data_IF_007692934588
#
_entry.id   IF_007692934588
#
_cell.length_a   1.000
_cell.length_b   1.000
_cell.length_c   1.000
_cell.angle_alpha   90.00
_cell.angle_beta   90.00
_cell.angle_gamma   90.00
#
_symmetry.space_group_name_H-M   'P 1'
#
loop_
_entity.id
_entity.type
_entity.pdbx_description
1 polymer ?
#
# COMPACT_ATOMS: atom_id res chain seq x y z
N UNK A 1 -6.06 3.25 24.23
CA UNK A 1 -4.55 2.09 24.16
C UNK A 1 -4.47 2.11 25.45
N UNK A 2 -5.56 0.53 26.30
CA UNK A 2 -4.47 0.34 27.21
C UNK A 2 -3.94 -1.30 26.90
N UNK A 3 -2.44 -1.26 27.02
CA UNK A 3 -1.96 -2.62 26.53
C UNK A 3 -2.32 -3.15 28.27
N UNK A 4 -3.30 -4.36 28.55
CA UNK A 4 -3.29 -4.91 29.82
C UNK A 4 -2.53 -6.24 29.07
N UNK A 5 -1.35 -6.37 29.24
CA UNK A 5 -0.51 -7.64 29.68
C UNK A 5 -1.00 -8.63 30.54
N UNK A 6 -0.27 -9.46 30.62
CA UNK A 6 -0.67 -10.60 31.38
C UNK A 6 -1.88 -11.54 31.93
N UNK A 7 -1.64 -12.80 31.11
CA UNK A 7 -2.52 -13.77 31.98
C UNK A 7 -3.22 -14.38 33.28
N UNK A 8 -5.11 -13.71 32.94
CA UNK A 8 -5.67 -14.50 34.10
C UNK A 8 -6.68 -15.00 33.56
N UNK A 9 -6.61 -16.38 33.37
CA UNK A 9 -7.96 -17.15 33.43
C UNK A 9 -9.02 -16.89 34.22
N UNK A 10 -10.07 -16.30 33.79
CA UNK A 10 -11.11 -15.40 34.25
C UNK A 10 -12.35 -17.03 33.88
N UNK A 11 -12.28 -18.27 34.39
CA UNK A 11 -13.65 -18.78 34.67
C UNK A 11 -14.53 -18.16 35.42
N UNK A 12 -15.32 -18.44 34.69
CA UNK A 12 -16.99 -17.88 35.10
C UNK A 12 -17.32 -19.10 36.26
N UNK A 13 -16.92 -18.75 37.29
CA UNK A 13 -17.78 -19.51 38.46
C UNK A 13 -19.29 -19.11 38.25
N UNK A 14 -20.10 -19.79 38.87
CA UNK A 14 -21.20 -19.62 39.12
C UNK A 14 -21.98 -17.96 39.86
N UNK A 15 -22.02 -17.13 38.93
CA UNK A 15 -22.70 -15.79 39.86
C UNK A 15 -23.74 -15.19 39.81
N UNK A 16 -24.35 -14.96 40.60
CA UNK A 16 -26.03 -14.79 40.67
C UNK A 16 -26.37 -13.48 39.70
N UNK A 17 -27.36 -13.57 38.83
CA UNK A 17 -28.29 -12.13 38.24
C UNK A 17 -26.73 -10.86 38.10
N UNK A 18 -26.40 -11.44 37.54
CA UNK A 18 -25.86 -9.94 36.55
C UNK A 18 -26.90 -9.12 35.23
N UNK A 19 -27.45 -8.09 35.29
CA UNK A 19 -27.95 -7.27 34.38
C UNK A 19 -26.79 -6.65 33.48
N UNK A 20 -27.07 -7.47 32.51
CA UNK A 20 -26.17 -6.94 31.48
C UNK A 20 -26.79 -5.53 30.67
N UNK A 21 -26.63 -4.98 30.32
CA UNK A 21 -26.90 -3.85 29.11
C UNK A 21 -26.28 -3.59 27.88
N UNK A 22 -26.73 -4.20 26.63
CA UNK A 22 -25.87 -3.87 25.55
C UNK A 22 -26.52 -2.91 24.68
N UNK A 23 -25.26 -1.47 24.85
CA UNK A 23 -25.75 -0.23 24.04
C UNK A 23 -24.62 -0.76 22.92
N UNK A 24 -25.24 -0.56 21.77
CA UNK A 24 -24.46 -0.02 20.44
C UNK A 24 -24.56 1.24 19.86
N UNK A 25 -23.30 1.84 19.70
CA UNK A 25 -23.54 2.93 19.26
C UNK A 25 -22.05 3.08 17.80
N UNK A 26 -22.66 2.52 16.79
CA UNK A 26 -21.76 2.33 15.63
C UNK A 26 -21.53 1.10 16.24
N UNK A 27 -19.68 0.86 15.76
CA UNK A 27 -19.22 -0.19 15.70
C UNK A 27 -18.34 -0.52 17.11
N UNK A 28 -19.48 0.38 18.31
CA UNK A 28 -18.53 0.16 19.31
C UNK A 28 -19.54 -1.10 20.56
N UNK A 29 -19.13 -1.48 21.06
CA UNK A 29 -19.78 -2.51 21.80
C UNK A 29 -19.56 -1.85 23.47
N UNK A 30 -20.61 -1.11 24.31
CA UNK A 30 -19.50 -0.79 25.57
C UNK A 30 -20.73 -1.65 26.71
N UNK A 31 -19.58 -2.51 27.37
CA UNK A 31 -20.55 -3.98 28.40
C UNK A 31 -20.22 -2.82 29.61
N UNK A 32 -21.27 -2.77 30.30
CA UNK A 32 -21.61 -2.11 31.84
C UNK A 32 -21.59 -3.46 32.93
N UNK A 33 -20.41 -3.61 33.61
CA UNK A 33 -20.64 -4.83 34.32
C UNK A 33 -20.54 -3.98 35.87
N UNK A 34 -21.76 -4.26 36.54
CA UNK A 34 -22.37 -3.47 37.92
C UNK A 34 -21.90 -5.10 38.87
N UNK A 35 -20.40 -4.62 39.38
CA UNK A 35 -20.00 -5.39 40.79
C UNK A 35 -19.79 -4.18 41.35
N UNK A 36 -20.54 -4.52 42.85
CA UNK A 36 -20.74 -3.92 44.03
C UNK A 36 -19.26 -2.77 44.01
N UNK A 37 -19.86 -1.11 43.61
CA UNK A 37 -18.57 0.02 43.68
C UNK A 37 -17.76 -0.12 42.66
N UNK A 38 -18.13 -0.62 42.07
CA UNK A 38 -16.93 -0.62 40.94
C UNK A 38 -18.16 -0.73 39.40
N UNK A 39 -17.40 0.33 38.39
CA UNK A 39 -18.28 0.14 37.20
C UNK A 39 -17.16 0.18 35.59
N UNK A 40 -16.69 -1.25 35.11
CA UNK A 40 -15.61 -1.65 34.70
C UNK A 40 -16.28 -1.59 33.25
N UNK A 41 -16.00 0.18 32.41
CA UNK A 41 -16.62 0.07 30.91
C UNK A 41 -15.41 -0.39 29.90
N UNK A 42 -15.84 -1.92 29.85
CA UNK A 42 -14.63 -1.66 28.89
C UNK A 42 -15.32 -1.79 27.10
N UNK A 43 -14.73 -0.92 26.40
CA UNK A 43 -15.16 -0.66 25.73
C UNK A 43 -14.42 -1.35 24.25
N UNK A 44 -15.04 -2.20 24.13
CA UNK A 44 -14.94 -3.46 22.56
C UNK A 44 -14.98 -2.86 21.14
N UNK A 45 -13.68 -2.00 20.78
CA UNK A 45 -14.13 -1.68 19.21
C UNK A 45 -13.59 -2.91 18.29
N UNK A 46 -15.01 -3.48 18.19
CA UNK A 46 -14.89 -4.68 17.33
C UNK A 46 -15.45 -3.76 15.61
N UNK A 47 -14.03 -3.19 15.09
CA UNK A 47 -14.36 -3.08 13.66
C UNK A 47 -14.97 -4.41 12.95
N UNK A 48 -15.81 -3.81 12.38
CA UNK A 48 -16.35 -4.44 11.19
C UNK A 48 -16.17 -4.00 9.93
N UNK A 49 -16.31 -4.91 8.74
CA UNK A 49 -16.00 -4.57 7.87
C UNK A 49 -17.20 -3.25 7.15
N UNK A 50 -17.09 -3.12 6.23
CA UNK A 50 -18.17 -1.75 5.55
C UNK A 50 -19.52 -2.63 5.01
N UNK A 51 -20.41 -1.96 5.01
CA UNK A 51 -21.56 -2.62 4.10
C UNK A 51 -21.42 -2.00 3.00
N UNK A 52 -21.10 -0.83 2.80
CA UNK A 52 -20.85 -0.39 1.17
C UNK A 52 -18.96 -0.44 1.02
N UNK A 53 -18.25 -2.02 0.37
CA UNK A 53 -17.32 -2.17 -0.14
C UNK A 53 -17.25 -1.13 -1.56
N UNK A 54 -15.72 -0.74 -1.22
CA UNK A 54 -15.39 0.11 -2.58
C UNK A 54 -15.05 -0.80 -4.18
N UNK A 55 -14.54 -2.41 -3.74
CA UNK A 55 -14.44 -3.57 -4.26
C UNK A 55 -14.87 -4.25 -4.17
N UNK A 56 -15.26 -5.73 -4.83
CA UNK A 56 -16.25 -6.46 -4.47
C UNK A 56 -15.39 -7.44 -5.10
N UNK A 57 -14.59 -8.87 -4.56
CA UNK A 57 -14.27 -9.96 -5.64
C UNK A 57 -14.72 -11.14 -4.51
N UNK A 58 -15.58 -11.71 -5.59
CA UNK A 58 -16.47 -13.33 -4.89
C UNK A 58 -15.12 -14.24 -4.44
N UNK A 59 -14.24 -14.45 -5.25
CA UNK A 59 -12.80 -15.58 -4.89
C UNK A 59 -12.49 -15.26 -3.55
N UNK A 60 -12.26 -13.31 -3.57
CA UNK A 60 -11.25 -13.26 -2.27
C UNK A 60 -12.54 -13.44 -0.77
N UNK A 61 -13.89 -13.01 -0.95
CA UNK A 61 -14.39 -13.32 0.00
C UNK A 61 -15.05 -14.05 0.51
N UNK A 62 -14.83 -16.04 -0.60
CA UNK A 62 -14.94 -17.43 -0.65
C UNK A 62 -13.84 -17.71 0.41
N UNK A 63 -12.65 -16.85 0.31
CA UNK A 63 -11.32 -17.36 1.10
C UNK A 63 -11.76 -16.99 2.16
N UNK A 64 -11.83 -15.30 2.41
CA UNK A 64 -11.86 -14.76 3.42
C UNK A 64 -12.41 -15.70 4.71
N UNK A 65 -13.49 -16.05 4.15
CA UNK A 65 -14.72 -16.56 5.32
C UNK A 65 -14.45 -18.34 5.80
N UNK A 66 -13.64 -18.66 4.19
CA UNK A 66 -13.17 -20.03 4.36
C UNK A 66 -12.23 -20.28 5.89
N UNK A 67 -11.25 -19.19 5.67
CA UNK A 67 -10.13 -19.03 6.26
C UNK A 67 -10.67 -18.66 7.80
N UNK A 68 -11.49 -17.95 8.28
CA UNK A 68 -11.73 -17.12 9.22
C UNK A 68 -12.81 -18.38 9.88
N UNK A 69 -13.36 -19.35 9.14
CA UNK A 69 -14.36 -19.99 10.00
C UNK A 69 -13.60 -21.43 10.66
N UNK A 70 -12.10 -21.47 10.29
CA UNK A 70 -11.21 -22.50 10.45
C UNK A 70 -10.77 -22.00 11.70
N UNK A 71 -10.32 -20.83 11.85
CA UNK A 71 -9.85 -20.08 13.13
C UNK A 71 -10.69 -20.70 14.35
N UNK A 72 -9.98 -20.92 15.47
CA UNK A 72 -10.44 -21.41 16.53
C UNK A 72 -10.41 -20.11 17.59
N UNK A 73 -10.08 -18.99 17.54
CA UNK A 73 -10.05 -17.69 18.05
C UNK A 73 -10.90 -17.16 17.14
N UNK A 74 -11.90 -16.10 17.96
CA UNK A 74 -12.77 -15.21 16.94
C UNK A 74 -12.10 -14.11 17.09
N UNK A 75 -11.72 -13.61 17.98
CA UNK A 75 -10.71 -12.13 17.94
C UNK A 75 -9.72 -12.34 16.55
N UNK A 76 -8.96 -13.19 16.50
CA UNK A 76 -8.20 -12.96 15.12
C UNK A 76 -8.86 -13.44 14.13
N UNK A 77 -9.70 -14.20 13.78
CA UNK A 77 -10.64 -14.31 12.61
C UNK A 77 -11.43 -13.14 12.08
N UNK A 78 -11.70 -12.28 13.36
CA UNK A 78 -12.82 -10.84 13.54
C UNK A 78 -11.22 -9.64 12.49
N UNK A 79 -10.33 -9.87 13.05
CA UNK A 79 -9.00 -9.43 12.96
C UNK A 79 -8.35 -9.51 11.55
N UNK A 80 -8.53 -10.89 11.22
CA UNK A 80 -8.08 -11.09 9.99
C UNK A 80 -9.30 -10.66 8.65
N UNK A 81 -10.25 -11.27 9.03
CA UNK A 81 -11.64 -10.49 8.25
C UNK A 81 -11.00 -9.24 7.86
N UNK A 82 -10.83 -8.23 8.80
CA UNK A 82 -11.22 -6.49 8.93
C UNK A 82 -9.70 -5.96 8.19
N UNK A 83 -8.35 -6.72 8.44
CA UNK A 83 -7.61 -6.65 8.01
C UNK A 83 -7.05 -6.78 6.41
N UNK A 84 -7.40 -8.01 5.92
CA UNK A 84 -7.10 -8.94 5.23
C UNK A 84 -7.77 -8.21 3.76
N UNK A 85 -9.34 -7.66 4.03
CA UNK A 85 -9.93 -6.82 3.12
C UNK A 85 -10.29 -6.10 2.53
N UNK A 86 -8.93 -4.71 3.59
CA UNK A 86 -8.94 -3.61 3.82
C UNK A 86 -9.29 -2.96 2.43
N UNK A 87 -8.35 -3.55 1.57
CA UNK A 87 -8.02 -3.10 0.88
C UNK A 87 -8.80 -2.73 -0.34
N UNK A 88 -9.75 -4.04 -0.39
CA UNK A 88 -10.44 -4.01 -1.36
C UNK A 88 -11.84 -3.05 -0.93
N UNK A 89 -12.00 -3.34 0.10
CA UNK A 89 -13.11 -2.48 1.00
C UNK A 89 -13.60 -0.88 1.06
N UNK A 90 -12.26 -0.28 1.40
CA UNK A 90 -11.89 1.13 1.55
C UNK A 90 -10.89 2.01 0.54
N UNK A 91 -9.66 1.22 0.35
CA UNK A 91 -8.24 1.57 -0.26
C UNK A 91 -8.44 2.15 -2.18
N UNK A 92 -9.60 1.37 -2.89
CA UNK A 92 -9.65 1.81 -3.95
C UNK A 92 -10.65 2.61 -4.11
N UNK A 93 -10.27 3.80 -4.61
CA UNK A 93 -10.51 5.10 -4.55
C UNK A 93 -11.69 4.96 -6.27
N UNK A 94 -10.67 4.50 -6.97
CA UNK A 94 -11.29 4.79 -8.55
C UNK A 94 -10.72 3.30 -9.32
N UNK A 95 -11.44 2.82 -10.15
CA UNK A 95 -11.44 1.59 -11.05
C UNK A 95 -11.66 2.02 -12.39
N UNK A 96 -11.56 2.17 -13.45
CA UNK A 96 -11.84 2.74 -14.55
C UNK A 96 -11.21 1.69 -15.83
N UNK A 97 -12.35 1.20 -16.49
CA UNK A 97 -12.14 0.11 -17.67
C UNK A 97 -12.87 0.63 -19.25
N UNK A 98 -12.72 1.94 -19.04
CA UNK A 98 -13.32 2.41 -20.24
C UNK A 98 -12.58 2.84 -21.21
N UNK A 99 -11.27 3.17 -21.12
CA UNK A 99 -10.31 3.32 -21.91
C UNK A 99 -9.27 1.73 -22.70
N UNK A 100 -9.70 0.96 -22.65
CA UNK A 100 -9.51 -0.23 -23.44
C UNK A 100 -8.11 -0.67 -22.70
N UNK A 101 -8.11 -0.30 -21.29
CA UNK A 101 -7.40 -1.30 -20.63
C UNK A 101 -7.70 -0.71 -19.22
N UNK A 102 -7.61 -1.35 -18.17
CA UNK A 102 -8.19 -1.10 -16.90
C UNK A 102 -7.22 -0.42 -16.38
N UNK A 103 -7.18 0.80 -15.25
CA UNK A 103 -6.97 1.34 -14.40
C UNK A 103 -7.19 1.01 -12.87
N UNK A 104 -6.45 1.42 -12.15
CA UNK A 104 -7.30 1.66 -10.71
C UNK A 104 -6.10 1.94 -9.86
N UNK A 105 -6.83 3.15 -9.07
CA UNK A 105 -6.04 4.33 -8.25
C UNK A 105 -6.53 3.62 -6.53
N UNK A 106 -5.14 2.88 -5.83
CA UNK A 106 -5.43 2.93 -4.56
C UNK A 106 -4.93 3.44 -3.38
N UNK A 107 -4.91 3.67 -2.61
CA UNK A 107 -4.63 4.69 -1.64
C UNK A 107 -4.33 4.15 -0.38
N UNK A 108 -2.98 4.47 0.87
CA UNK A 108 -2.71 4.29 1.79
C UNK A 108 -4.07 4.08 2.87
N UNK A 109 -4.87 5.17 2.59
CA UNK A 109 -6.37 4.90 3.16
C UNK A 109 -6.61 6.53 4.10
N UNK A 110 -5.67 7.34 4.38
CA UNK A 110 -5.74 8.51 5.18
C UNK A 110 -5.44 9.49 4.37
N UNK A 111 -4.89 9.34 3.21
CA UNK A 111 -4.58 10.59 2.33
C UNK A 111 -4.91 9.85 0.63
N UNK A 112 -5.21 10.67 -0.02
CA UNK A 112 -5.77 10.70 -1.39
C UNK A 112 -4.40 10.49 -2.15
N UNK A 113 -3.35 10.06 -2.22
CA UNK A 113 -2.46 9.98 -2.64
C UNK A 113 -1.87 8.10 -3.32
N UNK A 114 -1.42 7.95 -4.21
CA UNK A 114 -0.68 6.54 -4.38
C UNK A 114 0.33 6.28 -4.16
N UNK A 115 1.39 5.73 -3.44
CA UNK A 115 2.48 4.95 -3.21
C UNK A 115 2.70 3.56 -3.86
N UNK A 116 3.69 3.80 -4.74
CA UNK A 116 3.60 2.70 -5.92
C UNK A 116 3.84 1.16 -5.03
N UNK A 117 5.06 0.95 -3.98
CA UNK A 117 5.46 -0.05 -2.72
C UNK A 117 4.00 -0.54 -2.01
N UNK A 118 3.10 0.96 -1.92
CA UNK A 118 1.86 0.49 -0.81
C UNK A 118 0.72 -0.08 -1.59
N UNK A 119 0.63 0.64 -3.19
CA UNK A 119 -0.10 -0.12 -3.82
C UNK A 119 0.13 -1.04 -4.06
N UNK A 120 1.50 -1.65 -4.66
CA UNK A 120 1.86 -3.60 -4.63
C UNK A 120 1.57 -4.35 -3.40
N UNK A 121 2.11 -3.52 -2.32
CA UNK A 121 1.51 -4.50 -0.93
C UNK A 121 0.11 -4.81 -0.45
N UNK A 122 -0.58 -3.67 -0.74
CA UNK A 122 -2.47 -3.97 -0.54
C UNK A 122 -2.73 -5.11 -1.61
N UNK A 123 -2.83 -5.22 -2.60
CA UNK A 123 -2.99 -6.16 -3.71
C UNK A 123 -2.25 -7.58 -4.04
N UNK A 124 -0.98 -7.50 -3.61
CA UNK A 124 -0.42 -8.77 -3.83
C UNK A 124 -0.76 -9.79 -3.12
N UNK A 125 -1.30 -10.01 -1.91
CA UNK A 125 -1.74 -11.20 -1.33
C UNK A 125 -2.76 -11.98 -1.95
N UNK A 126 -4.10 -11.11 -3.12
CA UNK A 126 -5.02 -11.49 -3.94
C UNK A 126 -4.63 -12.04 -4.97
N UNK A 127 -3.42 -11.90 -5.34
CA UNK A 127 -2.89 -12.34 -7.02
C UNK A 127 -3.64 -13.91 -7.00
N UNK A 128 -3.24 -14.96 -6.06
CA UNK A 128 -3.51 -16.07 -5.95
C UNK A 128 -4.47 -16.40 -6.39
N UNK A 129 -5.88 -15.64 -6.81
CA UNK A 129 -7.19 -15.84 -7.09
C UNK A 129 -7.78 -14.84 -7.43
N UNK A 130 -7.13 -14.25 -8.53
CA UNK A 130 -7.05 -13.53 -9.90
C UNK A 130 -7.30 -14.40 -10.80
N UNK A 131 -6.92 -15.80 -10.90
CA UNK A 131 -7.52 -16.55 -12.29
C UNK A 131 -9.07 -16.53 -12.27
N UNK A 132 -9.38 -17.10 -11.17
CA UNK A 132 -10.57 -17.04 -11.01
C UNK A 132 -11.77 -16.59 -10.32
N UNK A 133 -11.33 -14.64 -10.03
CA UNK A 133 -12.01 -13.68 -10.45
C UNK A 133 -11.50 -12.84 -11.59
N UNK A 134 -12.65 -12.70 -12.40
CA UNK A 134 -12.17 -11.92 -13.80
C UNK A 134 -12.09 -10.19 -13.13
N UNK A 135 -13.19 -9.98 -12.93
CA UNK A 135 -12.95 -8.66 -12.07
C UNK A 135 -11.95 -8.55 -11.10
N UNK A 136 -11.12 -9.34 -10.35
CA UNK A 136 -10.17 -9.16 -9.42
C UNK A 136 -8.79 -8.83 -10.39
N UNK A 137 -8.79 -9.47 -11.55
CA UNK A 137 -8.07 -9.86 -12.66
C UNK A 137 -7.80 -8.91 -12.99
N UNK A 138 -8.88 -7.83 -13.46
CA UNK A 138 -8.41 -6.78 -14.06
C UNK A 138 -8.67 -5.42 -13.38
N UNK A 139 -8.87 -5.64 -11.93
CA UNK A 139 -8.33 -4.90 -11.08
C UNK A 139 -6.60 -4.64 -10.76
N UNK A 140 -6.18 -5.63 -10.46
CA UNK A 140 -4.92 -5.81 -10.12
C UNK A 140 -3.97 -5.68 -11.42
N UNK A 141 -4.58 -6.18 -12.42
CA UNK A 141 -3.62 -5.42 -14.07
C UNK A 141 -3.85 -4.15 -14.24
N UNK A 142 -5.06 -2.80 -13.56
CA UNK A 142 -5.29 -1.89 -13.34
C UNK A 142 -4.34 -1.23 -12.53
N UNK A 143 -4.49 -1.74 -11.41
CA UNK A 143 -3.15 -1.02 -10.66
C UNK A 143 -1.93 -0.97 -11.43
N UNK A 144 -0.98 -2.46 -11.67
CA UNK A 144 0.32 -2.40 -12.69
C UNK A 144 0.17 -1.30 -14.04
N UNK A 145 -1.32 -1.30 -14.63
CA UNK A 145 -0.92 0.10 -15.69
C UNK A 145 -1.17 1.62 -14.97
N UNK A 146 -1.96 1.47 -13.74
CA UNK A 146 -1.76 2.97 -13.15
C UNK A 146 -0.32 3.21 -12.93
N UNK A 147 0.70 2.25 -11.99
CA UNK A 147 1.74 2.61 -11.55
C UNK A 147 2.60 2.47 -12.73
N UNK A 148 2.48 1.82 -14.08
CA UNK A 148 3.10 2.10 -15.13
C UNK A 148 3.20 3.68 -15.72
N UNK A 149 1.88 4.04 -16.32
CA UNK A 149 1.46 5.34 -16.11
C UNK A 149 2.27 6.50 -15.32
N UNK A 150 2.04 5.82 -14.13
CA UNK A 150 3.05 7.05 -13.23
C UNK A 150 4.40 7.01 -13.34
N UNK A 151 4.97 6.13 -13.45
CA UNK A 151 6.52 5.59 -13.36
C UNK A 151 6.84 5.99 -14.75
N UNK A 152 6.28 5.96 -15.82
CA UNK A 152 6.56 6.60 -17.19
C UNK A 152 6.43 8.15 -17.29
N UNK A 153 5.86 8.74 -16.41
CA UNK A 153 5.84 10.65 -16.16
C UNK A 153 6.81 10.74 -15.30
N UNK A 154 7.12 10.18 -14.30
CA UNK A 154 8.37 10.38 -13.55
C UNK A 154 8.84 9.09 -12.54
N UNK A 155 9.86 8.50 -13.15
CA UNK A 155 10.37 7.38 -12.35
C UNK A 155 11.10 7.47 -11.17
N UNK A 156 11.19 8.57 -10.69
CA UNK A 156 11.77 8.72 -9.28
C UNK A 156 11.27 8.92 -8.31
N UNK A 157 9.62 9.05 -8.98
CA UNK A 157 8.67 9.20 -7.25
C UNK A 157 8.09 7.98 -7.01
N UNK A 158 8.22 8.43 -5.60
CA UNK A 158 7.73 6.95 -5.10
C UNK A 158 6.03 7.18 -4.99
N UNK A 159 5.61 8.51 -4.81
CA UNK A 159 4.07 8.67 -4.92
C UNK A 159 3.38 9.83 -5.99
N UNK A 160 1.44 9.30 -6.54
CA UNK A 160 1.34 9.85 -7.34
C UNK A 160 -0.17 10.38 -7.12
N UNK A 161 -0.35 11.23 -7.22
CA UNK A 161 -1.90 12.32 -7.25
C UNK A 161 -2.34 11.54 -7.97
N UNK A 162 -3.96 11.72 -7.35
CA UNK A 162 -4.99 10.74 -8.02
C UNK A 162 -5.07 11.47 -10.07
N UNK A 163 -5.51 10.49 -10.89
CA UNK A 163 -5.89 11.04 -12.04
C UNK A 163 -6.85 12.11 -12.22
N UNK A 164 -6.87 12.99 -13.22
CA UNK A 164 -7.80 14.05 -13.48
C UNK A 164 -9.29 13.30 -13.68
N UNK A 165 -9.12 12.43 -14.38
CA UNK A 165 -10.62 11.91 -14.70
C UNK A 165 -11.24 10.93 -13.44
N UNK A 166 -10.81 10.80 -12.46
CA UNK A 166 -11.09 10.05 -10.77
C UNK A 166 -12.02 10.91 -10.44
N UNK A 167 -11.95 12.43 -10.78
CA UNK A 167 -12.86 13.43 -9.75
C UNK A 167 -12.23 13.57 -8.71
N UNK A 168 -11.42 13.07 -7.97
CA UNK A 168 -10.94 12.67 -6.73
C UNK A 168 -10.07 13.83 -6.17
N UNK A 169 -10.83 14.68 -5.17
CA UNK A 169 -10.02 15.75 -4.73
C UNK A 169 -8.25 15.74 -4.38
N UNK A 170 -7.56 16.35 -4.96
CA UNK A 170 -5.91 16.08 -4.71
C UNK A 170 -5.81 17.16 -3.78
N UNK A 171 -4.93 16.38 -2.61
CA UNK A 171 -4.56 16.99 -0.98
C UNK A 171 -3.58 18.10 -1.54
N UNK A 172 -3.50 19.11 -0.55
CA UNK A 172 -2.18 20.25 -0.61
C UNK A 172 -1.43 19.36 0.51
N UNK A 173 -0.07 19.36 -0.40
CA UNK A 173 1.07 19.27 -0.30
C UNK A 173 1.38 20.65 0.50
N UNK A 174 1.80 20.54 1.79
CA UNK A 174 2.95 21.90 2.58
C UNK A 174 4.08 22.18 2.01
N UNK A 175 5.09 20.83 1.28
CA UNK A 175 6.46 20.47 0.87
C UNK A 175 6.51 20.87 -0.43
N UNK A 176 5.48 20.67 -1.04
CA UNK A 176 5.46 20.81 -3.00
C UNK A 176 6.22 21.95 -3.70
N UNK A 177 5.83 23.12 -2.94
CA UNK A 177 7.06 24.53 -3.30
C UNK A 177 8.17 24.21 -2.72
N UNK A 178 8.55 23.56 -1.76
CA UNK A 178 9.98 23.98 -1.32
C UNK A 178 10.74 22.86 -1.64
N UNK A 179 10.96 21.54 -1.97
CA UNK A 179 11.52 20.79 -2.23
C UNK A 179 11.67 20.70 -3.59
N UNK A 180 13.18 20.79 -3.63
CA UNK A 180 14.23 20.96 -5.20
C UNK A 180 14.36 19.53 -5.45
N UNK A 181 14.43 19.54 -6.39
CA UNK A 181 14.66 18.28 -6.97
C UNK A 181 15.15 18.22 -8.71
N UNK A 182 16.22 17.48 -8.75
CA UNK A 182 16.59 16.95 -10.44
C UNK A 182 16.20 15.66 -10.97
N UNK A 183 15.51 15.23 -11.93
CA UNK A 183 14.82 16.42 -12.82
C UNK A 183 13.57 17.03 -11.88
N UNK A 184 12.80 18.02 -12.46
CA UNK A 184 11.82 18.32 -11.97
C UNK A 184 10.75 17.25 -11.79
N UNK A 185 9.97 17.52 -10.74
CA UNK A 185 9.05 16.19 -10.07
C UNK A 185 7.43 16.45 -11.77
N UNK A 186 7.49 15.67 -11.95
CA UNK A 186 6.10 15.56 -13.22
C UNK A 186 4.92 16.00 -12.36
N UNK A 187 3.59 16.77 -13.30
CA UNK A 187 2.65 17.55 -12.27
C UNK A 187 1.46 16.25 -11.37
N UNK A 188 1.92 15.01 -11.98
CA UNK A 188 0.95 14.17 -11.28
C UNK A 188 2.07 13.66 -9.99
N UNK A 189 3.30 13.83 -9.32
CA UNK A 189 3.89 13.37 -8.45
C UNK A 189 3.52 14.43 -7.51
N UNK A 190 3.22 13.17 -6.02
CA UNK A 190 3.02 13.85 -4.94
C UNK A 190 4.19 14.39 -4.34
N UNK A 191 5.19 13.10 -3.98
CA UNK A 191 6.41 13.25 -3.80
C UNK A 191 7.58 12.39 -4.48
N UNK A 192 8.42 13.45 -4.91
CA UNK A 192 10.01 12.43 -5.33
C UNK A 192 10.55 12.56 -4.67
N UNK A 193 10.48 11.27 -3.94
CA UNK A 193 11.43 10.61 -3.11
C UNK A 193 12.14 9.26 -3.53
N UNK A 194 13.05 9.53 -4.73
CA UNK A 194 13.80 8.32 -5.16
C UNK A 194 13.93 7.11 -4.04
N UNK A 195 13.25 6.15 -4.15
CA UNK A 195 13.40 5.02 -3.36
C UNK A 195 13.23 3.67 -4.31
N UNK A 196 14.60 2.56 -4.35
CA UNK A 196 14.68 1.44 -4.81
C UNK A 196 13.56 0.58 -5.09
N UNK A 197 13.07 0.28 -3.97
CA UNK A 197 11.87 -0.55 -3.49
C UNK A 197 10.32 -0.10 -4.68
N UNK A 198 10.50 1.36 -4.85
CA UNK A 198 9.21 1.24 -5.97
C UNK A 198 8.94 1.16 -6.96
N UNK A 199 10.44 0.84 -7.54
CA UNK A 199 10.70 -0.11 -8.89
C UNK A 199 10.02 -0.87 -8.96
N UNK A 200 11.00 -1.54 -7.30
CA UNK A 200 11.22 -3.60 -7.10
C UNK A 200 9.61 -3.81 -7.43
N UNK A 201 8.84 -2.56 -6.37
CA UNK A 201 7.51 -3.36 -5.81
C UNK A 201 6.54 -3.29 -7.27
N UNK A 202 6.34 -1.95 -8.08
CA UNK A 202 5.77 -2.77 -9.86
C UNK A 202 6.34 -3.98 -10.66
N UNK A 203 7.91 -4.25 -10.72
CA UNK A 203 7.95 -5.32 -11.12
C UNK A 203 7.72 -6.93 -10.48
N UNK A 204 7.85 -7.10 -9.08
CA UNK A 204 7.44 -7.66 -7.68
C UNK A 204 5.66 -8.29 -8.45
N UNK A 205 4.74 -6.97 -8.37
CA UNK A 205 3.13 -7.09 -8.78
C UNK A 205 3.35 -8.15 -10.31
N UNK A 206 3.74 -7.41 -11.02
CA UNK A 206 3.53 -7.93 -12.50
C UNK A 206 4.21 -9.24 -12.68
N UNK A 207 5.16 -9.49 -12.23
CA UNK A 207 5.70 -10.84 -12.14
C UNK A 207 4.47 -11.63 -11.49
N UNK A 208 4.02 -11.35 -9.93
CA UNK A 208 2.84 -12.14 -9.30
C UNK A 208 1.62 -12.21 -10.16
N UNK A 209 1.74 -11.20 -10.65
CA UNK A 209 -0.10 -11.35 -11.62
C UNK A 209 0.17 -12.23 -12.43
N UNK A 210 1.31 -12.27 -13.69
CA UNK A 210 1.47 -13.19 -14.87
C UNK A 210 1.82 -14.38 -13.80
N UNK A 211 2.47 -14.93 -12.89
CA UNK A 211 2.60 -15.96 -12.65
C UNK A 211 1.21 -16.70 -12.05
N UNK A 212 0.55 -15.86 -11.35
CA UNK A 212 -1.16 -16.37 -10.89
C UNK A 212 -1.64 -16.66 -11.92
N UNK A 213 -1.77 -15.63 -13.42
CA UNK A 213 -2.81 -15.81 -13.88
C UNK A 213 -2.65 -16.22 -15.10
N UNK A 214 -1.30 -16.31 -16.01
CA UNK A 214 -0.79 -16.37 -17.05
C UNK A 214 -1.62 -15.51 -17.61
N UNK A 215 -1.66 -14.39 -17.42
CA UNK A 215 -2.28 -13.15 -18.78
C UNK A 215 -0.68 -12.38 -18.59
N UNK A 216 -0.08 -12.51 -19.61
CA UNK A 216 0.81 -11.18 -20.23
C UNK A 216 0.46 -10.27 -20.81
N UNK A 217 -1.19 -9.99 -21.24
CA UNK A 217 -1.68 -8.92 -21.72
C UNK A 217 0.13 -7.35 -21.35
N UNK A 218 -0.01 -7.71 -20.42
CA UNK A 218 0.60 -5.71 -20.42
C UNK A 218 1.93 -6.04 -20.93
N UNK A 219 2.86 -6.63 -21.56
CA UNK A 219 3.67 -6.23 -22.30
C UNK A 219 3.52 -5.97 -23.66
N UNK A 220 2.08 -5.53 -23.94
CA UNK A 220 2.00 -4.90 -25.56
C UNK A 220 1.13 -3.20 -25.03
N UNK A 221 1.08 -2.94 -23.53
CA UNK A 221 0.64 -2.07 -23.48
C UNK A 221 2.06 -0.81 -23.28
N UNK A 222 1.83 0.36 -24.17
CA UNK A 222 3.02 1.19 -24.16
C UNK A 222 3.99 1.55 -22.77
N UNK A 223 2.58 1.86 -21.61
CA UNK A 223 3.29 2.69 -20.45
C UNK A 223 3.98 1.46 -19.75
N UNK A 224 3.42 0.57 -19.76
CA UNK A 224 4.47 -0.62 -19.56
C UNK A 224 5.83 -0.97 -19.60
N UNK A 225 5.63 -0.90 -20.80
CA UNK A 225 6.95 -1.20 -21.92
C UNK A 225 8.34 0.02 -21.55
N UNK A 226 7.37 1.31 -21.73
CA UNK A 226 7.91 2.50 -21.22
C UNK A 226 8.56 2.74 -19.86
N UNK A 227 8.06 2.46 -18.83
CA UNK A 227 8.29 2.03 -17.46
C UNK A 227 9.24 1.60 -17.25
N UNK A 228 9.15 -0.26 -17.80
CA UNK A 228 10.01 -0.93 -17.42
C UNK A 228 11.40 -0.88 -17.85
N UNK A 229 11.11 0.09 -18.95
CA UNK A 229 12.65 0.50 -20.11
C UNK A 229 13.50 1.31 -19.07
N UNK A 230 12.81 2.71 -18.86
CA UNK A 230 13.02 3.34 -17.61
C UNK A 230 13.42 2.81 -16.14
N UNK A 231 12.85 2.17 -15.63
CA UNK A 231 13.24 1.17 -14.41
C UNK A 231 14.53 0.30 -14.67
N UNK A 232 14.87 -0.25 -15.91
CA UNK A 232 16.41 -0.57 -16.00
C UNK A 232 17.75 -0.01 -16.15
N UNK A 233 16.85 1.29 -17.12
CA UNK A 233 18.14 2.54 -17.12
C UNK A 233 18.24 3.11 -15.75
N UNK A 234 17.43 3.56 -14.90
CA UNK A 234 17.73 4.41 -13.48
C UNK A 234 18.52 2.96 -12.51
N UNK A 235 17.88 2.07 -12.63
CA UNK A 235 18.91 1.11 -11.78
C UNK A 235 20.53 1.20 -11.87
N UNK A 236 20.42 1.28 -13.60
CA UNK A 236 21.96 1.18 -14.13
C UNK A 236 22.70 2.65 -13.70
N UNK A 237 22.12 3.82 -13.84
CA UNK A 237 22.33 5.10 -13.62
C UNK A 237 22.82 4.94 -12.11
N UNK A 238 21.78 4.33 -10.95
CA UNK A 238 22.09 4.86 -9.47
C UNK A 238 23.05 3.70 -8.96
N UNK A 239 23.33 3.26 -10.03
CA UNK A 239 24.85 1.43 -9.41
C UNK A 239 25.80 2.76 -9.67
N UNK A 240 26.19 3.97 -10.49
CA UNK A 240 27.11 4.87 -10.90
C UNK A 240 27.77 5.09 -9.52
N UNK A 241 28.79 5.45 -9.33
CA UNK A 241 30.40 5.77 -7.80
C UNK A 241 29.79 6.99 -8.20
N UNK A 242 30.41 7.52 -6.84
CA UNK A 242 30.25 9.21 -6.73
C UNK A 242 30.33 9.86 -7.55
N UNK A 243 32.44 9.25 -8.27
CA UNK A 243 32.78 10.13 -9.38
C UNK A 243 32.41 9.98 -10.46
N UNK A 244 31.72 9.29 -10.89
CA UNK A 244 30.85 8.71 -12.19
C UNK A 244 29.62 9.63 -12.33
N UNK A 245 29.02 9.69 -11.05
CA UNK A 245 28.08 11.04 -10.74
C UNK A 245 28.29 12.45 -10.71
N UNK A 246 29.31 12.63 -10.16
CA UNK A 246 29.52 14.36 -9.92
C UNK A 246 29.19 15.21 -11.93
N UNK A 247 28.25 15.65 -11.41
CA UNK A 247 28.38 16.55 -12.70
C UNK A 247 27.33 16.19 -13.84
N UNK A 248 26.81 15.02 -13.34
CA UNK A 248 26.10 14.44 -14.42
C UNK A 248 25.23 13.43 -13.37
N UNK A 249 24.94 14.36 -12.46
CA UNK A 249 23.67 13.71 -11.23
C UNK A 249 22.57 13.58 -12.07
N UNK A 250 21.67 12.02 -11.84
CA UNK A 250 20.99 11.49 -12.10
C UNK A 250 19.83 12.07 -11.56
N UNK A 251 19.36 11.78 -10.43
CA UNK A 251 18.52 12.47 -9.54
C UNK A 251 19.52 13.31 -8.21
N UNK A 252 18.72 14.75 -7.94
CA UNK A 252 18.62 15.32 -6.36
C UNK A 252 17.41 15.40 -5.90
N UNK A 253 17.76 15.69 -4.88
CA UNK A 253 16.46 15.60 -4.04
C UNK A 253 17.22 16.85 -2.48
N UNK A 254 16.79 17.86 -1.95
CA UNK A 254 16.44 18.63 -1.00
C UNK A 254 15.67 19.20 -0.39
N UNK A 255 14.89 19.21 1.04
CA UNK A 255 14.23 19.68 1.20
C UNK A 255 14.13 20.80 2.57
N UNK A 256 14.11 21.84 2.64
CA UNK A 256 14.11 22.47 4.26
C UNK A 256 12.82 22.16 5.11
N UNK A 257 13.93 21.70 6.08
CA UNK A 257 13.61 20.53 7.12
C UNK A 257 14.54 20.83 8.52
N UNK A 258 13.63 20.38 9.29
CA UNK A 258 14.28 20.54 10.82
C UNK A 258 14.60 18.96 10.98
N UNK A 259 14.19 17.68 10.32
CA UNK A 259 14.24 16.67 10.35
C UNK A 259 15.72 16.04 9.48
N UNK A 260 16.36 15.49 9.48
CA UNK A 260 17.93 14.99 8.84
C UNK A 260 17.36 14.05 7.65
N UNK A 261 16.74 13.26 8.42
CA UNK A 261 16.17 11.84 7.37
C UNK A 261 15.26 12.48 6.34
N UNK A 262 14.71 13.54 6.06
CA UNK A 262 13.93 14.04 5.14
C UNK A 262 14.83 14.94 3.57
N UNK A 263 15.78 14.91 4.11
CA UNK A 263 16.53 15.87 2.83
C UNK A 263 17.96 14.88 2.69
N UNK A 264 18.53 14.96 1.02
CA UNK A 264 20.02 14.42 1.22
C UNK A 264 20.59 15.24 1.39
N UNK A 265 22.33 14.47 1.93
CA UNK A 265 23.27 15.38 1.89
C UNK A 265 24.11 15.77 0.85
N UNK A 266 24.74 16.68 1.46
CA UNK A 266 25.73 16.97 -0.19
C UNK A 266 24.86 17.36 -1.36
N UNK A 267 24.63 18.46 -0.76
CA UNK A 267 23.37 19.54 -1.85
C UNK A 267 22.64 18.46 -2.20
N UNK A 268 21.68 17.15 -2.16
CA UNK A 268 20.96 16.45 -2.58
C UNK A 268 21.85 15.21 -3.58
N UNK A 269 22.82 14.67 -3.18
CA UNK A 269 23.63 13.77 -4.20
C UNK A 269 23.93 13.06 -2.83
N UNK A 270 23.55 12.39 -1.82
CA UNK A 270 23.67 11.62 -0.35
C UNK A 270 25.16 11.67 -0.43
N UNK A 271 25.75 10.43 0.25
CA UNK A 271 26.99 10.07 0.58
C UNK A 271 27.68 9.69 -0.54
N UNK A 272 28.95 9.41 -0.42
CA UNK A 272 29.89 8.84 -1.28
C UNK A 272 30.31 7.47 -1.22
N UNK A 273 29.97 6.94 -2.19
CA UNK A 273 29.84 5.51 -2.83
C UNK A 273 30.87 5.26 -3.87
N UNK A 274 31.41 3.70 -3.53
CA UNK A 274 32.41 3.27 -4.27
C UNK A 274 31.38 2.43 -4.99
N UNK A 275 31.42 2.07 -6.58
CA UNK A 275 30.72 1.48 -7.53
C UNK A 275 31.77 -0.18 -7.42
N UNK A 276 30.56 -0.84 -6.47
CA UNK A 276 31.37 -2.85 -6.79
C UNK A 276 31.05 -2.98 -8.10
N UNK A 277 32.64 -3.16 -8.59
CA UNK A 277 32.73 -3.74 -10.12
C UNK A 277 32.71 -4.90 -10.43
N UNK A 278 32.09 -5.71 -9.31
CA UNK A 278 32.17 -7.37 -9.10
C UNK A 278 31.87 -8.14 -8.05
N UNK A 279 30.40 -8.51 -8.20
CA UNK A 279 30.17 -9.45 -6.93
C UNK A 279 31.39 -10.67 -6.60
N UNK A 280 31.30 -10.76 -5.66
CA UNK A 280 32.47 -11.68 -5.24
C UNK A 280 31.86 -13.08 -5.69
N UNK A 281 33.10 -13.59 -6.57
CA UNK A 281 32.30 -14.68 -7.21
C UNK A 281 32.61 -16.41 -6.60
N UNK A 282 31.91 -15.88 -4.85
CA UNK A 282 32.04 -16.95 -3.70
C UNK A 282 30.18 -16.25 -3.72
N UNK A 283 29.58 -17.47 -4.64
CA UNK A 283 28.27 -17.83 -4.74
C UNK A 283 28.58 -19.51 -5.31
N UNK A 284 29.13 -19.79 -5.49
CA UNK A 284 29.55 -21.77 -5.99
C UNK A 284 28.79 -22.29 -4.71
#
# INVERSE_FOLDING_TARGET
VVMLGSTSNIEFGKVPSIMSWKFVVGNTFVFQVFSGEFVIACTVYVFFRPWFKKFRSRAVDDVLNGIAMQMKDKDLAILFQNCWAYSLDKAILWHDTSKGYPRTFIVPGNMNVMYIRDSTNQVISYTPYAKRDTHLAQMILGVIYMQAEYLEKDIYSNSFLPPIESRISRPFDPWQRDDKSYPEPSSDAWQQKWSADSLASFLKLTYHYWKHTKDSSFVRNEHWVNATRQALKIFSEQMRGTMEEFGNESYLFTRPTRNSSETLLLNGRDNDWTRVNSWPNDLS
#
